data_IF_646899024341
#
_entry.id   IF_646899024341
#
_cell.length_a   1.000
_cell.length_b   1.000
_cell.length_c   1.000
_cell.angle_alpha   90.00
_cell.angle_beta   90.00
_cell.angle_gamma   90.00
#
_symmetry.space_group_name_H-M   'P 1'
#
loop_
_entity.id
_entity.type
_entity.pdbx_description
1 polymer ?
#
# COMPACT_ATOMS: atom_id res chain seq x y z
N UNK A 1 -4.61 -1.33 21.69
CA UNK A 1 -4.64 -2.80 21.26
C UNK A 1 -4.27 -3.51 20.13
N UNK A 2 -3.27 -4.04 20.26
CA UNK A 2 -2.69 -4.96 18.92
C UNK A 2 -3.30 -6.24 18.31
N UNK A 3 -3.87 -6.16 17.50
CA UNK A 3 -4.81 -7.11 16.71
C UNK A 3 -4.33 -7.71 15.56
N UNK A 4 -2.83 -8.69 15.65
CA UNK A 4 -2.12 -9.41 14.51
C UNK A 4 -3.02 -10.34 13.22
N UNK A 5 -3.36 -10.44 12.65
CA UNK A 5 -4.14 -11.06 11.33
C UNK A 5 -2.49 -11.29 10.54
N UNK A 6 -3.31 -12.66 9.96
CA UNK A 6 -2.53 -13.22 9.04
C UNK A 6 -2.65 -12.68 7.35
N UNK A 7 -2.29 -11.67 6.61
CA UNK A 7 -3.12 -11.50 5.69
C UNK A 7 -3.84 -12.72 4.64
N UNK A 8 -4.94 -12.26 4.39
CA UNK A 8 -5.47 -13.34 3.48
C UNK A 8 -5.42 -13.50 2.23
N UNK A 9 -4.50 -12.96 1.73
CA UNK A 9 -4.25 -12.92 0.21
C UNK A 9 -2.62 -13.40 -0.21
N UNK A 10 -2.99 -13.78 -1.50
CA UNK A 10 -1.58 -14.32 -2.01
C UNK A 10 -0.89 -13.21 -2.82
N UNK A 11 0.62 -13.72 -2.79
CA UNK A 11 1.49 -12.72 -3.17
C UNK A 11 2.68 -13.84 -3.98
N UNK A 12 3.28 -12.79 -4.79
CA UNK A 12 4.62 -14.00 -5.84
C UNK A 12 5.80 -14.20 -4.62
N UNK A 13 6.11 -15.30 -4.64
CA UNK A 13 7.23 -15.90 -4.34
C UNK A 13 8.12 -14.73 -3.92
N UNK A 14 8.29 -14.42 -5.38
CA UNK A 14 10.38 -12.95 -5.24
C UNK A 14 9.00 -11.98 -4.71
N UNK A 15 8.49 -11.79 -4.80
CA UNK A 15 7.78 -10.41 -3.71
C UNK A 15 8.14 -10.43 -2.45
N UNK A 16 7.53 -11.74 -1.83
CA UNK A 16 7.60 -12.18 -0.56
C UNK A 16 8.98 -12.27 -0.10
N UNK A 17 9.72 -12.18 -0.59
CA UNK A 17 11.54 -12.70 -0.10
C UNK A 17 12.09 -11.19 -0.57
N UNK A 18 12.09 -10.42 -1.45
CA UNK A 18 12.06 -8.96 -1.18
C UNK A 18 11.94 -8.08 -0.42
N UNK A 19 10.39 -8.19 -0.14
CA UNK A 19 10.27 -7.58 1.32
C UNK A 19 11.11 -8.16 2.39
N UNK A 20 11.29 -9.28 2.22
CA UNK A 20 12.04 -9.78 3.77
C UNK A 20 13.04 -9.72 4.07
N UNK A 21 14.16 -9.45 2.41
CA UNK A 21 15.22 -9.03 2.26
C UNK A 21 15.33 -7.17 2.98
N UNK A 22 14.60 -6.68 2.22
CA UNK A 22 14.78 -5.35 2.90
C UNK A 22 13.72 -5.14 4.52
N UNK A 23 13.09 -5.67 4.52
CA UNK A 23 12.93 -5.61 6.24
C UNK A 23 14.36 -6.61 7.52
N UNK A 24 14.88 -7.48 6.69
CA UNK A 24 15.89 -7.82 7.45
C UNK A 24 17.51 -6.29 7.55
N UNK A 25 17.28 -5.99 6.28
CA UNK A 25 18.27 -4.48 5.83
C UNK A 25 17.58 -3.78 6.75
N UNK A 26 16.79 -3.63 7.46
CA UNK A 26 15.82 -2.30 8.34
C UNK A 26 16.05 -2.63 9.89
N UNK A 27 16.32 -4.04 9.92
CA UNK A 27 16.52 -4.36 11.25
C UNK A 27 15.17 -4.66 12.03
N UNK A 28 14.10 -5.05 10.99
CA UNK A 28 12.58 -4.93 11.83
C UNK A 28 12.33 -7.08 10.68
N UNK A 29 10.76 -7.06 11.37
CA UNK A 29 10.06 -8.47 11.10
C UNK A 29 10.10 -7.79 9.84
N UNK A 30 9.16 -8.64 8.96
CA UNK A 30 8.54 -8.18 7.30
C UNK A 30 7.15 -7.94 7.57
N UNK A 31 6.66 -8.40 8.82
CA UNK A 31 5.51 -7.79 9.11
C UNK A 31 5.25 -6.44 9.48
N UNK A 32 6.61 -5.88 10.38
CA UNK A 32 6.58 -4.79 10.85
C UNK A 32 7.03 -3.93 9.70
N UNK A 33 7.54 -4.13 8.65
CA UNK A 33 8.12 -3.42 7.68
C UNK A 33 6.62 -3.15 6.82
N UNK A 34 6.09 -4.44 6.44
CA UNK A 34 4.92 -4.16 5.65
C UNK A 34 3.61 -3.24 6.18
N UNK A 35 3.79 -2.93 8.06
CA UNK A 35 2.44 -2.35 8.54
C UNK A 35 3.34 -0.76 8.10
N UNK A 36 4.71 -0.69 8.32
CA UNK A 36 5.66 0.71 7.68
C UNK A 36 5.26 1.14 6.38
N UNK A 37 5.35 0.37 5.27
CA UNK A 37 4.87 0.85 4.10
C UNK A 37 3.39 0.80 3.88
N UNK A 38 2.77 0.14 4.62
CA UNK A 38 0.87 0.57 4.39
C UNK A 38 0.78 2.26 4.99
N UNK A 39 1.46 2.50 6.31
CA UNK A 39 1.26 4.00 6.83
C UNK A 39 2.17 5.30 5.84
N UNK A 40 2.96 4.65 5.17
CA UNK A 40 3.92 5.87 4.22
C UNK A 40 3.00 5.99 3.27
N UNK A 41 2.14 4.80 2.42
CA UNK A 41 1.90 4.83 1.65
C UNK A 41 0.88 5.66 1.34
N UNK A 42 -0.17 5.35 2.79
CA UNK A 42 -1.04 6.38 3.09
C UNK A 42 -0.84 7.56 3.37
N UNK A 43 0.73 8.33 2.70
CA UNK A 43 0.90 9.80 2.85
C UNK A 43 0.69 10.24 1.24
N UNK A 44 0.70 9.18 0.19
CA UNK A 44 1.06 9.44 -0.83
C UNK A 44 -0.34 8.75 -1.41
N UNK A 45 -1.06 8.76 -1.02
CA UNK A 45 -2.70 8.93 -1.74
C UNK A 45 -2.97 10.30 -2.50
N UNK A 46 -3.38 10.02 -3.61
CA UNK A 46 -4.48 10.98 -4.51
C UNK A 46 -5.89 10.78 -3.58
N UNK A 47 -6.45 11.98 -4.50
CA UNK A 47 -7.85 12.28 -4.27
C UNK A 47 -8.89 11.16 -4.55
N UNK A 48 -7.99 10.01 -5.14
CA UNK A 48 -9.38 8.92 -5.72
C UNK A 48 -8.48 7.68 -4.77
N UNK A 49 -7.50 7.94 -3.56
CA UNK A 49 -7.24 7.45 -2.28
C UNK A 49 -6.51 6.25 -2.77
N UNK A 50 -5.87 6.14 -4.15
CA UNK A 50 -4.89 5.15 -4.68
C UNK A 50 -3.33 6.34 -4.46
N UNK A 51 -2.13 5.49 -4.16
CA UNK A 51 -1.21 5.63 -4.05
C UNK A 51 -0.39 6.00 -5.51
N UNK A 52 0.22 7.42 -5.22
CA UNK A 52 0.34 8.12 -6.76
C UNK A 52 1.63 6.87 -8.08
N UNK A 53 1.64 6.24 -7.31
CA UNK A 53 2.58 5.17 -8.32
C UNK A 53 1.48 3.91 -8.95
N UNK A 54 0.09 4.28 -8.41
CA UNK A 54 -0.77 2.60 -9.32
C UNK A 54 -1.41 3.55 -10.09
N UNK A 55 -1.83 2.80 -11.55
CA UNK A 55 -2.58 3.37 -11.94
C UNK A 55 -3.65 4.15 -11.37
N UNK A 56 -4.00 5.54 -12.54
CA UNK A 56 -5.00 5.78 -12.22
C UNK A 56 -6.32 5.01 -12.35
N UNK A 57 -7.55 5.03 -12.01
CA UNK A 57 -8.79 4.71 -11.92
C UNK A 57 -9.38 5.82 -12.90
N UNK A 58 -9.77 5.13 -14.42
CA UNK A 58 -10.71 5.66 -15.20
C UNK A 58 -11.89 6.71 -14.73
N UNK A 59 -11.59 7.85 -15.18
CA UNK A 59 -12.63 8.73 -14.54
C UNK A 59 -13.77 9.12 -15.79
N UNK A 60 -13.86 8.51 -16.57
CA UNK A 60 -14.83 8.11 -17.75
C UNK A 60 -16.47 8.23 -17.56
N UNK A 61 -16.33 9.07 -16.93
CA UNK A 61 -17.98 9.32 -16.07
C UNK A 61 -18.30 10.36 -14.35
N UNK A 62 -17.34 10.89 -13.96
CA UNK A 62 -16.70 12.11 -12.84
C UNK A 62 -17.56 12.94 -13.32
N UNK A 63 -18.84 13.69 -12.77
CA UNK A 63 -19.37 15.19 -13.17
C UNK A 63 -18.10 15.81 -12.47
N UNK A 64 -17.73 17.27 -12.78
CA UNK A 64 -16.96 18.05 -11.77
C UNK A 64 -17.61 18.21 -10.53
N UNK A 65 -16.87 18.32 -9.89
CA UNK A 65 -17.83 18.81 -8.46
C UNK A 65 -17.97 20.14 -8.17
N UNK A 66 -17.05 21.19 -9.12
CA UNK A 66 -17.17 22.40 -9.44
C UNK A 66 -18.12 22.71 -10.63
N UNK A 67 -19.24 22.52 -10.40
CA UNK A 67 -20.83 23.19 -10.89
C UNK A 67 -20.58 24.65 -11.10
N UNK A 68 -21.04 25.46 -11.75
CA UNK A 68 -21.13 26.84 -11.64
C UNK A 68 -21.75 27.57 -10.46
#
# INVERSE_FOLDING_TARGET
MVDPVIPGWKIERASRDLIASMAASAGVSASVFLELMAEHTKSELTTQGIPSWMPEKDRTGELPIDGP
#
